data_IF_681426379457
#
_entry.id   IF_681426379457
#
_cell.length_a   1.000
_cell.length_b   1.000
_cell.length_c   1.000
_cell.angle_alpha   90.00
_cell.angle_beta   90.00
_cell.angle_gamma   90.00
#
_symmetry.space_group_name_H-M   'P 1'
#
loop_
_entity.id
_entity.type
_entity.pdbx_description
1 polymer ?
#
# COMPACT_ATOMS: atom_id res chain seq x y z
N UNK A 1 15.13 12.78 24.47
CA UNK A 1 14.76 11.40 24.35
C UNK A 1 13.50 10.91 24.06
N UNK A 2 13.31 10.16 23.25
CA UNK A 2 12.63 9.78 22.25
C UNK A 2 11.13 9.37 23.17
N UNK A 3 10.06 9.95 22.10
CA UNK A 3 8.87 9.26 22.81
C UNK A 3 8.31 7.86 22.74
N UNK A 4 7.85 7.29 23.70
CA UNK A 4 7.13 5.84 23.46
C UNK A 4 6.45 5.82 22.08
N UNK A 5 5.61 6.90 21.34
CA UNK A 5 5.02 6.67 20.02
C UNK A 5 6.26 6.94 18.86
N UNK A 6 7.15 7.15 19.10
CA UNK A 6 8.74 7.35 18.14
C UNK A 6 9.22 5.73 18.34
N UNK A 7 9.49 4.91 19.28
CA UNK A 7 9.84 3.72 19.26
C UNK A 7 8.92 2.75 18.34
N UNK A 8 7.36 2.98 18.07
CA UNK A 8 6.53 2.36 17.83
C UNK A 8 6.72 2.09 16.24
N UNK A 9 6.75 3.33 15.15
CA UNK A 9 7.05 3.45 14.01
C UNK A 9 7.96 3.37 13.44
N UNK A 10 9.26 3.25 14.69
CA UNK A 10 10.63 2.54 13.87
C UNK A 10 10.69 1.21 14.08
N UNK A 11 9.93 0.68 14.80
CA UNK A 11 10.04 -0.95 14.93
C UNK A 11 9.12 -1.09 13.17
N UNK A 12 8.37 -0.82 12.97
CA UNK A 12 7.67 -0.87 11.63
C UNK A 12 8.38 -0.69 10.74
N UNK A 13 9.27 0.23 10.24
CA UNK A 13 10.40 0.26 9.57
C UNK A 13 11.25 -0.42 9.45
N UNK A 14 11.71 -0.60 10.57
CA UNK A 14 12.75 -1.92 11.03
C UNK A 14 12.38 -3.27 10.36
N UNK A 15 11.04 -3.72 10.68
CA UNK A 15 10.54 -4.92 10.36
C UNK A 15 10.52 -5.21 8.43
N UNK A 16 9.88 -4.30 8.04
CA UNK A 16 9.63 -4.03 6.52
C UNK A 16 10.85 -3.56 6.06
N UNK A 17 12.07 -2.60 6.79
CA UNK A 17 13.13 -2.46 5.55
C UNK A 17 13.88 -3.26 6.31
N UNK A 18 14.40 -3.51 6.90
CA UNK A 18 15.71 -4.30 7.64
C UNK A 18 15.35 -5.99 7.80
N UNK A 19 14.44 -6.30 8.56
CA UNK A 19 14.34 -7.88 8.98
C UNK A 19 13.74 -8.62 7.70
N UNK A 20 13.12 -7.99 6.69
CA UNK A 20 12.54 -8.80 5.71
C UNK A 20 13.33 -8.63 4.54
N UNK A 21 13.68 -9.66 3.71
CA UNK A 21 14.29 -9.37 2.30
C UNK A 21 13.24 -8.92 1.53
N UNK A 22 13.84 -7.96 0.29
CA UNK A 22 12.96 -7.44 -0.52
C UNK A 22 12.21 -8.30 -1.22
N UNK A 23 12.56 -9.71 -1.08
CA UNK A 23 11.86 -10.57 -2.30
C UNK A 23 10.54 -10.80 -1.43
N UNK A 24 9.96 -10.47 -0.10
CA UNK A 24 9.13 -10.76 0.70
C UNK A 24 7.81 -9.70 0.51
N UNK A 25 8.22 -8.72 -0.04
CA UNK A 25 6.99 -7.46 -0.34
C UNK A 25 6.19 -7.82 -1.35
N UNK A 26 6.03 -8.40 -2.21
CA UNK A 26 5.14 -8.64 -2.84
C UNK A 26 5.19 -10.16 -3.11
N UNK A 27 5.33 -10.77 -2.46
CA UNK A 27 4.96 -12.11 -2.37
C UNK A 27 3.80 -12.90 -1.11
N UNK A 28 3.89 -13.94 -1.20
CA UNK A 28 2.40 -14.39 -0.35
C UNK A 28 2.74 -15.51 0.41
N UNK A 29 2.78 -14.94 1.93
CA UNK A 29 3.99 -16.27 2.91
C UNK A 29 2.62 -16.35 3.90
N UNK A 30 2.00 -17.03 4.09
CA UNK A 30 1.40 -17.58 5.55
C UNK A 30 1.92 -17.40 6.73
N UNK A 31 2.96 -17.69 6.88
CA UNK A 31 4.07 -17.28 7.98
C UNK A 31 3.98 -15.96 8.22
N UNK A 32 4.69 -14.99 7.07
CA UNK A 32 4.57 -13.57 7.25
C UNK A 32 3.36 -12.77 7.68
N UNK A 33 2.44 -13.68 7.19
CA UNK A 33 0.86 -12.80 7.38
C UNK A 33 0.62 -13.38 9.00
N UNK A 34 0.77 -14.27 9.43
CA UNK A 34 0.74 -14.48 10.84
C UNK A 34 1.34 -13.89 11.40
N UNK A 35 2.80 -13.73 11.00
CA UNK A 35 4.10 -12.86 12.12
C UNK A 35 3.24 -11.17 11.99
N UNK A 36 3.05 -10.54 11.01
CA UNK A 36 2.79 -9.47 11.15
C UNK A 36 0.99 -9.25 11.61
N UNK A 37 0.42 -10.20 11.60
CA UNK A 37 -0.68 -10.25 12.41
C UNK A 37 -0.34 -10.56 13.88
N UNK A 38 0.82 -11.24 14.54
CA UNK A 38 0.55 -11.62 15.77
C UNK A 38 1.96 -9.94 16.58
N UNK A 39 2.69 -9.81 15.28
CA UNK A 39 3.64 -8.49 16.01
C UNK A 39 2.69 -7.02 16.03
N UNK A 40 2.26 -6.75 14.98
CA UNK A 40 1.53 -5.46 14.90
C UNK A 40 0.04 -5.68 14.47
N UNK A 41 -1.03 -6.29 14.84
CA UNK A 41 -2.35 -6.71 14.57
C UNK A 41 -3.36 -5.72 15.82
N UNK A 42 -2.13 -4.92 17.00
CA UNK A 42 -2.75 -4.57 17.28
C UNK A 42 -2.29 -2.38 17.28
N UNK A 43 -1.67 -2.16 16.83
CA UNK A 43 -0.92 -1.43 16.13
C UNK A 43 -1.53 -1.01 14.67
N UNK A 44 -1.74 -1.70 14.04
CA UNK A 44 -3.41 -1.78 12.80
C UNK A 44 -4.30 -1.25 13.09
N UNK A 45 -5.10 -1.90 14.07
CA UNK A 45 -6.71 -1.14 14.61
C UNK A 45 -6.14 -0.04 15.07
N UNK A 46 -5.65 0.49 15.85
CA UNK A 46 -5.16 1.51 16.28
C UNK A 46 -5.12 2.75 15.09
N UNK A 47 -4.13 2.21 13.88
CA UNK A 47 -3.76 2.54 12.54
C UNK A 47 -5.58 2.83 11.64
N UNK A 48 -6.28 2.00 11.74
CA UNK A 48 -7.61 2.24 11.16
C UNK A 48 -8.38 3.58 12.34
N UNK A 49 -8.29 3.01 13.36
CA UNK A 49 -9.24 4.31 14.70
C UNK A 49 -8.81 5.48 14.45
N UNK A 50 -7.28 6.01 13.52
CA UNK A 50 -6.89 7.10 13.53
C UNK A 50 -5.90 7.19 14.40
N UNK A 51 -5.52 6.88 15.41
CA UNK A 51 -5.05 6.87 16.97
C UNK A 51 -3.20 7.53 16.70
N UNK A 52 -2.57 6.84 15.74
CA UNK A 52 -1.26 7.19 15.19
C UNK A 52 -0.91 8.76 14.75
N UNK A 53 -1.91 9.52 14.41
CA UNK A 53 -1.45 10.68 14.30
C UNK A 53 -0.44 11.60 15.02
N UNK A 54 0.07 11.21 16.27
CA UNK A 54 1.42 11.83 16.80
C UNK A 54 2.44 11.07 15.55
N UNK A 55 2.31 9.90 15.39
CA UNK A 55 3.62 9.52 13.83
C UNK A 55 3.88 10.55 12.80
N UNK A 56 3.24 11.47 12.63
CA UNK A 56 2.67 11.94 11.50
C UNK A 56 3.50 13.51 11.19
N UNK A 57 3.83 13.74 12.71
CA UNK A 57 4.93 15.23 12.45
C UNK A 57 6.53 14.64 12.03
N UNK A 58 6.71 13.31 11.78
CA UNK A 58 8.52 12.52 10.95
C UNK A 58 7.30 12.30 9.78
N UNK A 59 8.35 12.21 8.50
CA UNK A 59 8.13 11.22 7.61
C UNK A 59 8.05 10.21 7.40
N UNK A 60 8.81 9.63 8.26
CA UNK A 60 9.55 8.30 8.65
C UNK A 60 7.85 8.02 9.85
N UNK A 61 7.80 8.54 9.92
CA UNK A 61 6.23 8.11 10.83
C UNK A 61 5.14 7.75 10.04
N UNK A 62 4.96 8.98 9.46
CA UNK A 62 3.99 9.09 7.74
C UNK A 62 3.65 8.02 7.36
N UNK A 63 5.42 7.61 6.76
CA UNK A 63 5.62 6.29 6.04
C UNK A 63 4.93 4.84 6.52
N UNK A 64 5.16 5.12 7.89
CA UNK A 64 5.25 3.93 8.79
C UNK A 64 3.38 3.53 9.38
N UNK A 65 2.60 4.65 9.23
CA UNK A 65 1.59 4.73 9.65
C UNK A 65 0.63 3.65 7.83
N UNK A 66 1.42 4.92 6.68
CA UNK A 66 1.14 4.13 5.41
C UNK A 66 1.29 2.44 5.06
N UNK A 67 2.53 2.21 5.56
CA UNK A 67 2.48 0.55 5.66
C UNK A 67 1.69 -0.04 6.22
N UNK A 68 1.21 0.50 7.52
CA UNK A 68 0.48 -0.30 8.07
C UNK A 68 -0.93 -0.93 7.45
N UNK A 69 -1.66 0.42 7.42
CA UNK A 69 -2.91 0.77 6.68
C UNK A 69 -2.68 0.20 5.17
N UNK A 70 -2.06 0.13 4.49
CA UNK A 70 -1.78 -0.33 2.87
C UNK A 70 -1.40 -1.50 3.07
N UNK A 71 0.04 -2.11 3.50
CA UNK A 71 0.81 -3.29 3.20
C UNK A 71 0.23 -4.24 4.13
N UNK A 72 -0.16 -4.21 5.68
CA UNK A 72 -0.47 -5.08 6.68
C UNK A 72 -1.64 -5.61 6.51
N UNK A 73 -2.84 -4.84 6.26
CA UNK A 73 -4.25 -4.91 5.67
C UNK A 73 -3.85 -6.03 4.73
N UNK A 74 -3.60 -5.83 3.66
CA UNK A 74 -3.46 -7.55 3.16
C UNK A 74 -2.94 -8.15 3.24
N UNK A 75 -1.91 -8.29 4.44
CA UNK A 75 -1.36 -9.32 4.80
C UNK A 75 -2.06 -9.94 5.84
N UNK A 76 -2.84 -9.44 7.11
CA UNK A 76 -3.42 -9.14 8.31
C UNK A 76 -4.50 -10.02 7.40
N UNK A 77 -5.40 -9.50 6.50
CA UNK A 77 -6.56 -9.62 6.00
C UNK A 77 -6.32 -10.62 4.75
N UNK A 78 -5.80 -11.38 4.26
CA UNK A 78 -5.48 -12.21 3.02
C UNK A 78 -6.80 -12.57 2.30
N UNK A 79 -7.57 -12.76 1.43
CA UNK A 79 -8.42 -13.37 0.67
C UNK A 79 -9.72 -13.03 1.31
N UNK A 80 -9.97 -11.54 2.48
CA UNK A 80 -10.91 -10.88 2.81
C UNK A 80 -11.12 -9.33 1.97
N UNK A 81 -12.21 -8.95 2.57
CA UNK A 81 -12.73 -7.50 1.83
C UNK A 81 -11.59 -6.62 2.56
N UNK A 82 -11.25 -6.76 4.03
CA UNK A 82 -10.99 -6.05 4.78
C UNK A 82 -9.98 -5.77 4.21
N UNK A 83 -8.95 -6.47 3.39
CA UNK A 83 -7.78 -6.11 2.96
C UNK A 83 -7.35 -4.73 1.89
N UNK A 84 -8.80 -4.77 1.62
CA UNK A 84 -8.85 -3.18 0.96
C UNK A 84 -9.51 -2.29 1.88
N UNK A 85 -10.22 -2.18 2.79
CA UNK A 85 -10.65 -1.53 3.64
C UNK A 85 -10.03 -0.22 3.94
N UNK A 86 -8.90 -0.27 4.29
CA UNK A 86 -7.86 1.12 4.62
C UNK A 86 -7.57 1.65 3.08
N UNK A 87 -7.89 1.21 2.45
CA UNK A 87 -7.06 1.81 0.71
C UNK A 87 -7.50 3.36 0.54
N UNK A 88 -8.57 3.57 1.10
CA UNK A 88 -9.18 5.42 1.40
C UNK A 88 -8.34 6.29 2.50
N UNK A 89 -8.27 5.83 3.19
CA UNK A 89 -7.57 6.03 4.61
C UNK A 89 -5.61 6.26 4.16
N UNK A 90 -5.55 5.00 3.24
CA UNK A 90 -3.66 5.26 3.38
C UNK A 90 -3.36 6.50 2.17
N UNK A 91 -4.26 6.64 1.24
CA UNK A 91 -4.27 7.24 0.08
C UNK A 91 -4.15 8.85 0.48
N UNK A 92 -5.19 9.21 1.39
CA UNK A 92 -4.95 10.58 1.95
C UNK A 92 -3.90 10.79 2.61
N UNK A 93 -3.65 9.68 3.68
CA UNK A 93 -2.37 10.00 3.95
C UNK A 93 -1.12 9.94 3.26
N UNK A 94 -0.88 9.51 2.32
CA UNK A 94 0.20 9.57 1.18
C UNK A 94 0.31 10.90 0.61
N UNK A 95 -1.27 11.13 0.38
CA UNK A 95 -1.14 12.85 -0.55
C UNK A 95 -1.41 13.76 0.83
N UNK A 96 -1.38 13.77 1.73
CA UNK A 96 -0.97 14.59 3.06
C UNK A 96 0.63 14.76 3.05
N UNK A 97 1.17 13.11 2.69
CA UNK A 97 2.91 13.42 3.03
C UNK A 97 3.16 13.88 2.17
N UNK A 98 3.26 14.03 0.78
CA UNK A 98 3.42 14.69 -0.10
C UNK A 98 3.36 16.42 -0.38
N UNK A 99 2.64 16.47 0.14
CA UNK A 99 1.86 18.28 0.69
C UNK A 99 2.66 18.77 1.53
N UNK A 100 3.20 17.98 2.12
CA UNK A 100 3.78 18.11 3.36
C UNK A 100 5.71 18.09 3.08
N UNK A 101 5.32 17.66 1.83
CA UNK A 101 7.21 17.62 1.30
C UNK A 101 7.83 16.41 1.86
N UNK A 102 7.34 15.31 2.85
CA UNK A 102 7.78 14.54 3.67
C UNK A 102 8.19 12.91 3.01
N UNK A 103 7.87 13.46 0.85
CA UNK A 103 8.72 12.29 0.52
C UNK A 103 10.20 13.06 0.32
N UNK A 104 10.68 13.92 0.12
CA UNK A 104 11.83 14.65 -0.09
C UNK A 104 12.79 14.36 0.85
N UNK A 105 12.56 13.84 2.35
CA UNK A 105 13.30 13.06 3.03
C UNK A 105 13.39 11.65 3.24
N UNK A 106 12.74 11.09 2.05
CA UNK A 106 12.50 9.54 2.48
C UNK A 106 13.78 8.90 1.41
N UNK A 107 14.10 7.92 1.77
CA UNK A 107 14.86 7.33 0.51
C UNK A 107 13.91 7.05 -0.51
N UNK A 108 14.52 6.55 -2.28
CA UNK A 108 13.51 6.20 -2.93
C UNK A 108 13.20 4.57 -2.97
N UNK A 109 13.65 3.58 -1.98
CA UNK A 109 12.84 2.55 -1.78
C UNK A 109 11.49 2.96 -0.49
N UNK A 110 11.77 3.70 0.15
CA UNK A 110 10.68 4.04 1.29
C UNK A 110 9.55 4.58 0.52
N UNK A 111 10.18 5.76 -0.99
CA UNK A 111 9.01 6.19 -1.27
C UNK A 111 8.14 5.52 -2.17
N UNK A 112 8.83 4.28 -2.58
CA UNK A 112 8.05 3.05 -3.21
C UNK A 112 6.79 2.94 -2.50
N UNK A 113 6.88 2.77 -1.30
CA UNK A 113 6.07 2.13 -0.24
C UNK A 113 4.71 3.28 -0.19
N UNK A 114 5.22 5.07 0.18
CA UNK A 114 4.61 6.17 -0.08
C UNK A 114 3.94 6.30 -0.61
N UNK A 115 4.35 5.82 -2.04
CA UNK A 115 3.46 6.06 -3.36
C UNK A 115 2.44 4.79 -3.62
N UNK A 116 2.62 4.25 -2.94
CA UNK A 116 1.86 3.17 -3.45
C UNK A 116 0.31 2.63 -3.26
N UNK A 117 -0.22 3.70 -2.29
CA UNK A 117 -1.92 3.78 -2.00
C UNK A 117 -1.96 4.55 -3.06
N UNK A 118 -1.52 5.77 -4.14
CA UNK A 118 -1.76 5.78 -5.26
C UNK A 118 -2.03 4.83 -6.49
N UNK A 119 -0.74 3.86 -6.50
CA UNK A 119 -1.28 2.54 -7.33
C UNK A 119 -2.37 1.97 -7.00
N UNK A 120 -2.93 1.35 -5.63
CA UNK A 120 -4.04 0.72 -5.14
C UNK A 120 -5.20 1.41 -5.52
N UNK A 121 -5.05 2.74 -5.62
CA UNK A 121 -6.63 3.41 -5.95
C UNK A 121 -7.58 2.83 -7.35
N UNK A 122 -8.95 2.68 -7.22
CA UNK A 122 -9.61 2.39 -8.59
C UNK A 122 -9.96 3.40 -9.07
N UNK A 123 -9.52 4.70 -8.90
CA UNK A 123 -9.66 6.03 -9.39
C UNK A 123 -8.87 6.25 -10.78
N UNK A 124 -9.08 6.81 -11.86
CA UNK A 124 -8.12 7.08 -12.93
C UNK A 124 -7.59 8.12 -13.61
N UNK A 125 -8.00 9.26 -12.21
CA UNK A 125 -7.34 10.65 -11.99
C UNK A 125 -6.22 10.52 -10.87
N UNK A 126 -6.44 9.50 -10.02
CA UNK A 126 -5.22 8.86 -9.00
C UNK A 126 -4.46 7.76 -9.94
N UNK A 127 -4.70 7.11 -10.68
CA UNK A 127 -3.76 6.75 -11.63
C UNK A 127 -2.82 7.16 -12.02
N UNK A 128 -3.25 8.11 -12.78
CA UNK A 128 -2.72 9.03 -13.78
C UNK A 128 -1.46 10.08 -12.74
N UNK A 129 -2.08 10.39 -11.48
CA UNK A 129 -1.07 11.05 -10.30
C UNK A 129 0.27 10.10 -10.14
N UNK A 130 -0.14 9.03 -9.96
CA UNK A 130 0.61 7.63 -9.40
C UNK A 130 1.79 7.66 -10.50
N UNK A 131 1.53 7.97 -12.08
CA UNK A 131 2.30 7.25 -13.36
C UNK A 131 3.76 8.48 -12.90
N UNK A 132 3.04 9.74 -12.47
CA UNK A 132 3.95 10.95 -12.56
C UNK A 132 5.06 10.34 -11.37
N UNK A 133 4.65 10.40 -10.64
CA UNK A 133 5.12 9.85 -9.32
C UNK A 133 6.32 8.86 -9.21
N UNK A 134 5.71 7.66 -10.06
CA UNK A 134 7.20 6.75 -10.09
C UNK A 134 7.75 7.24 -11.22
N UNK A 135 7.00 7.86 -12.72
CA UNK A 135 8.31 8.31 -13.24
C UNK A 135 9.16 9.13 -12.49
N UNK A 136 8.93 10.12 -11.78
CA UNK A 136 10.03 11.03 -11.04
C UNK A 136 10.93 10.15 -10.10
N UNK A 137 10.09 9.47 -9.82
CA UNK A 137 11.48 8.09 -8.55
C UNK A 137 12.19 7.72 -9.32
N UNK A 138 12.21 7.16 -11.11
CA UNK A 138 13.18 7.09 -12.20
C UNK A 138 13.46 5.52 -11.66
N UNK A 139 13.08 4.66 -11.20
CA UNK A 139 12.91 3.21 -10.64
C UNK A 139 11.71 2.78 -11.78
N UNK A 140 12.55 1.86 -12.93
CA UNK A 140 11.83 1.51 -14.21
C UNK A 140 10.79 0.39 -13.82
N UNK A 141 11.20 -0.54 -12.97
CA UNK A 141 10.57 -1.34 -12.83
C UNK A 141 9.26 -1.09 -12.01
N UNK A 142 9.16 -0.42 -10.68
CA UNK A 142 8.67 0.45 -10.11
C UNK A 142 7.04 1.44 -11.37
N UNK A 143 8.25 1.96 -11.82
CA UNK A 143 7.12 2.59 -13.08
C UNK A 143 6.27 1.61 -13.98
N UNK A 144 6.99 0.45 -14.39
CA UNK A 144 6.23 -0.71 -14.96
C UNK A 144 4.96 -0.48 -14.10
N UNK A 145 5.11 -1.56 -13.14
CA UNK A 145 4.31 -1.90 -12.45
C UNK A 145 3.23 -0.58 -12.10
N UNK A 146 3.55 0.37 -11.68
CA UNK A 146 2.37 1.50 -11.94
C UNK A 146 1.55 1.77 -13.63
N UNK A 147 2.51 1.74 -14.47
CA UNK A 147 1.49 1.39 -15.65
C UNK A 147 0.74 0.59 -15.76
N UNK A 148 1.52 -1.05 -15.93
CA UNK A 148 0.39 -1.82 -15.47
C UNK A 148 -0.92 -2.46 -14.38
N UNK A 149 -1.02 -1.26 -13.96
CA UNK A 149 -1.91 -0.85 -12.49
C UNK A 149 -2.78 0.12 -13.02
N UNK A 150 -2.45 1.05 -13.87
CA UNK A 150 -3.25 2.49 -14.56
C UNK A 150 -4.14 1.83 -15.74
N UNK A 151 -3.01 0.53 -16.74
CA UNK A 151 -3.72 0.25 -17.57
C UNK A 151 -5.14 -0.49 -17.41
N UNK A 152 -5.13 -1.37 -16.50
CA UNK A 152 -6.17 -2.02 -15.70
C UNK A 152 -7.61 -0.87 -15.47
N UNK A 153 -7.11 -0.05 -14.65
CA UNK A 153 -8.11 1.11 -14.16
C UNK A 153 -8.41 1.57 -15.61
N UNK A 154 -7.59 1.84 -16.44
CA UNK A 154 -8.33 2.71 -17.40
C UNK A 154 -9.10 2.25 -18.51
N UNK A 155 -8.90 0.44 -18.76
CA UNK A 155 -9.30 -0.16 -19.27
C UNK A 155 -10.79 -0.59 -18.44
N UNK A 156 -11.14 -0.95 -17.15
CA UNK A 156 -12.24 -1.82 -16.53
C UNK A 156 -13.02 -0.53 -15.49
N UNK A 157 -12.13 0.34 -15.31
CA UNK A 157 -12.84 1.41 -13.91
C UNK A 157 -12.84 1.08 -12.60
N UNK A 158 -12.15 -0.46 -12.60
CA UNK A 158 -11.75 -0.95 -11.52
C UNK A 158 -10.61 -2.07 -11.68
N UNK A 159 -10.37 -2.74 -10.33
CA UNK A 159 -9.51 -4.05 -9.93
C UNK A 159 -10.40 -5.45 -10.48
N UNK A 160 -10.92 -6.18 -11.65
CA UNK A 160 -11.44 -7.42 -11.64
C UNK A 160 -11.40 -8.33 -10.83
N UNK A 161 -9.59 -8.39 -10.02
CA UNK A 161 -9.20 -9.56 -9.27
C UNK A 161 -10.02 -9.28 -7.83
N UNK A 162 -10.05 -8.16 -7.52
CA UNK A 162 -10.89 -7.88 -5.95
C UNK A 162 -12.86 -7.96 -6.16
N UNK A 163 -13.22 -8.16 -7.54
CA UNK A 163 -14.41 -8.02 -7.59
C UNK A 163 -14.85 -9.83 -6.86
N UNK A 164 -15.10 -10.90 -6.72
CA UNK A 164 -15.16 -11.80 -5.85
C UNK A 164 -14.75 -11.56 -3.98
N UNK A 165 -14.34 -10.74 -3.90
CA UNK A 165 -13.93 -10.58 -2.43
C UNK A 165 -14.83 -9.03 -2.16
N UNK A 166 -15.21 -8.63 -3.12
CA UNK A 166 -15.92 -7.19 -2.75
C UNK A 166 -17.55 -7.22 -2.92
N UNK A 167 -17.81 -8.47 -3.60
CA UNK A 167 -18.96 -9.07 -3.69
C UNK A 167 -19.74 -8.19 -5.10
N UNK A 168 -18.98 -7.80 -6.16
CA UNK A 168 -19.00 -7.24 -7.44
C UNK A 168 -19.21 -8.78 -8.42
N UNK A 169 -19.98 -8.18 -9.29
CA UNK A 169 -20.36 -9.27 -10.89
C UNK A 169 -19.25 -8.49 -11.80
N UNK A 170 -18.63 -9.80 -12.06
CA UNK A 170 -17.69 -9.51 -13.32
C UNK A 170 -18.32 -9.50 -14.45
N UNK A 171 -18.10 -8.84 -15.35
CA UNK A 171 -18.17 -8.64 -16.76
C UNK A 171 -17.75 -9.99 -17.35
N UNK A 172 -18.03 -10.18 -18.65
CA UNK A 172 -17.19 -11.50 -19.38
C UNK A 172 -16.15 -10.85 -20.21
N UNK A 173 -16.22 -9.49 -20.29
CA UNK A 173 -14.81 -8.95 -20.87
C UNK A 173 -13.56 -8.93 -19.61
N UNK A 174 -13.84 -8.80 -18.31
CA UNK A 174 -13.12 -9.30 -16.52
C UNK A 174 -13.07 -10.54 -16.69
N UNK A 175 -13.60 -11.59 -16.79
CA UNK A 175 -13.61 -12.76 -16.78
C UNK A 175 -12.71 -13.41 -17.78
N UNK A 176 -12.98 -12.46 -19.08
CA UNK A 176 -11.69 -13.46 -19.85
C UNK A 176 -9.96 -12.78 -19.62
N UNK A 177 -10.00 -11.26 -18.92
CA UNK A 177 -8.92 -11.03 -18.78
C UNK A 177 -8.58 -11.73 -17.30
N UNK A 178 -9.03 -12.09 -16.45
CA UNK A 178 -8.47 -12.67 -14.92
C UNK A 178 -7.85 -13.95 -15.27
N UNK A 179 -7.82 -14.72 -16.87
CA UNK A 179 -7.28 -15.90 -17.31
C UNK A 179 -6.05 -15.29 -17.64
N UNK A 180 -5.31 -14.41 -17.96
CA UNK A 180 -4.27 -13.65 -18.63
C UNK A 180 -3.13 -13.37 -17.49
N UNK A 181 -2.06 -13.57 -17.67
CA UNK A 181 -1.18 -13.34 -16.79
C UNK A 181 -0.69 -12.12 -16.49
N UNK A 182 -0.32 -11.66 -15.40
CA UNK A 182 -0.24 -10.33 -14.83
C UNK A 182 -1.92 -9.65 -14.89
N UNK A 183 -3.42 -10.71 -14.64
CA UNK A 183 -4.75 -10.10 -14.38
C UNK A 183 -4.65 -9.63 -12.55
N UNK A 184 -3.79 -9.90 -11.83
CA UNK A 184 -3.53 -9.80 -10.34
C UNK A 184 -2.45 -9.53 -9.55
N UNK A 185 -2.53 -8.74 -8.54
CA UNK A 185 -1.17 -8.15 -8.03
C UNK A 185 -1.22 -8.44 -6.70
#
# INVERSE_FOLDING_TARGET
>A
MESPSDMHYRSILEFWFAELPSSAWFGSSAELDSTIARRFGDIHQAALAGELYSWRHKPQGRLAEIIVLDQFSRNIYRDSPRAYAADGQALVLAQEAIRAHADSELTDEQRIFLYMPYMHSESLAIQNASLRLYEALGLENNYRFALAHHDIIARFGRYPHRNTLLGRVSSEEELAFLQEAGSSF
#
